data_IF_941607672349
#
_entry.id   IF_941607672349
#
_cell.length_a   1.000
_cell.length_b   1.000
_cell.length_c   1.000
_cell.angle_alpha   90.00
_cell.angle_beta   90.00
_cell.angle_gamma   90.00
#
_symmetry.space_group_name_H-M   'P 1'
#
loop_
_entity.id
_entity.type
_entity.pdbx_description
1 polymer ?
#
# COMPACT_ATOMS: atom_id res chain seq x y z
N UNK A 1 -6.98 2.21 8.50
CA UNK A 1 -7.57 1.37 7.46
C UNK A 1 -8.89 1.91 6.47
N UNK A 2 -8.05 2.18 5.20
CA UNK A 2 -9.24 2.10 4.02
C UNK A 2 -9.35 0.70 3.21
N UNK A 3 -10.45 0.59 2.61
CA UNK A 3 -10.42 -0.35 1.15
C UNK A 3 -11.10 0.37 0.12
N UNK A 4 -9.73 -0.07 -1.17
CA UNK A 4 -10.32 0.40 -2.34
C UNK A 4 -10.24 -0.58 -3.37
N UNK A 5 -11.70 -0.73 -4.38
CA UNK A 5 -11.56 -1.47 -5.20
C UNK A 5 -11.03 -1.17 -6.57
N UNK A 6 -10.44 -2.46 -6.95
CA UNK A 6 -9.95 -2.49 -8.23
C UNK A 6 -11.06 -2.08 -9.18
N UNK A 7 -11.20 -1.15 -10.37
CA UNK A 7 -12.63 -1.40 -11.40
C UNK A 7 -12.38 -2.45 -12.40
N UNK A 8 -13.40 -3.38 -13.06
CA UNK A 8 -13.28 -4.55 -13.26
C UNK A 8 -12.91 -4.14 -14.79
N UNK A 9 -12.21 -5.49 -15.33
CA UNK A 9 -11.28 -4.96 -16.53
C UNK A 9 -9.77 -4.03 -16.47
N UNK A 10 -9.91 -3.25 -15.82
CA UNK A 10 -8.19 -3.13 -15.20
C UNK A 10 -7.55 -3.73 -14.02
N UNK A 11 -6.16 -4.55 -14.54
CA UNK A 11 -5.41 -5.24 -14.00
C UNK A 11 -3.98 -4.55 -13.99
N UNK A 12 -3.91 -3.44 -12.62
CA UNK A 12 -2.65 -2.64 -12.48
C UNK A 12 -1.74 -3.51 -11.77
N UNK A 13 -0.38 -3.59 -12.44
CA UNK A 13 0.25 -4.10 -11.49
C UNK A 13 0.66 -3.26 -10.47
N UNK A 14 0.60 -3.69 -9.33
CA UNK A 14 0.81 -2.87 -8.29
C UNK A 14 2.65 -3.24 -7.70
N UNK A 15 3.05 -4.01 -7.69
CA UNK A 15 4.47 -4.31 -7.47
C UNK A 15 5.15 -3.42 -7.93
N UNK A 16 4.83 -3.14 -9.54
CA UNK A 16 5.60 -1.92 -10.39
C UNK A 16 5.47 -0.83 -10.01
N UNK A 17 4.02 -0.58 -9.42
CA UNK A 17 3.81 0.46 -9.16
C UNK A 17 4.14 1.18 -7.52
N UNK A 18 4.24 0.19 -6.86
CA UNK A 18 5.47 0.27 -5.86
C UNK A 18 6.21 0.02 -5.69
N UNK A 19 7.05 -0.17 -6.48
CA UNK A 19 8.56 -0.14 -6.71
C UNK A 19 8.76 1.69 -7.56
N UNK A 20 8.21 1.37 -8.11
CA UNK A 20 8.44 3.07 -8.92
C UNK A 20 8.25 4.68 -8.37
N UNK A 21 7.08 4.34 -7.60
CA UNK A 21 6.69 5.25 -6.57
C UNK A 21 7.40 5.38 -5.33
N UNK A 22 7.64 4.60 -4.34
CA UNK A 22 8.24 4.00 -3.43
C UNK A 22 9.92 3.22 -2.82
N UNK A 23 10.01 2.57 -4.68
CA UNK A 23 11.16 2.10 -4.18
C UNK A 23 10.96 0.65 -3.49
N UNK A 24 10.28 0.48 -3.47
CA UNK A 24 9.55 -0.91 -2.44
C UNK A 24 9.44 -2.11 -3.10
N UNK A 25 10.13 -3.30 -3.03
CA UNK A 25 9.42 -4.75 -3.24
C UNK A 25 9.02 -5.51 -2.32
N UNK A 26 7.38 -6.16 -2.55
CA UNK A 26 7.41 -6.79 -1.70
C UNK A 26 5.91 -7.40 -2.44
N UNK A 27 5.41 -8.47 -1.58
CA UNK A 27 4.25 -9.24 -2.19
C UNK A 27 3.04 -9.50 -2.24
N UNK A 28 2.55 -8.54 -2.59
CA UNK A 28 0.72 -7.11 -2.36
C UNK A 28 -0.37 -8.57 -2.17
N UNK A 29 0.30 -9.58 -2.39
CA UNK A 29 -1.12 -10.90 -2.40
C UNK A 29 -0.98 -11.42 -0.60
N UNK A 30 0.01 -11.40 -0.64
CA UNK A 30 0.24 -12.27 0.68
C UNK A 30 -0.15 -10.87 1.63
N UNK A 31 0.37 -9.89 1.15
CA UNK A 31 0.17 -8.70 2.12
C UNK A 31 1.37 -7.90 3.01
N UNK A 32 1.98 -6.88 2.38
CA UNK A 32 3.22 -6.28 3.01
C UNK A 32 3.24 -5.06 3.72
N UNK A 33 4.07 -4.60 4.61
CA UNK A 33 4.67 -3.56 5.38
C UNK A 33 5.78 -2.51 4.97
N UNK A 34 5.28 -1.56 4.46
CA UNK A 34 6.58 -0.95 4.19
C UNK A 34 6.82 0.34 5.22
N UNK A 35 7.97 1.48 5.15
CA UNK A 35 7.68 2.88 5.75
C UNK A 35 7.90 3.52 4.30
N UNK A 36 7.18 4.53 4.24
CA UNK A 36 7.26 5.66 3.22
C UNK A 36 7.45 6.95 4.31
N UNK A 37 8.90 7.87 3.62
CA UNK A 37 9.15 8.99 4.00
C UNK A 37 7.56 10.14 4.16
N UNK A 38 7.34 11.07 5.72
CA UNK A 38 6.57 11.34 5.52
C UNK A 38 5.32 10.98 5.69
N UNK A 39 4.85 9.94 4.89
CA UNK A 39 3.37 9.26 5.56
C UNK A 39 3.37 8.23 6.65
N UNK A 40 4.97 7.85 7.23
CA UNK A 40 4.74 6.50 8.11
C UNK A 40 4.53 5.12 7.67
N UNK A 41 4.21 4.51 8.58
CA UNK A 41 4.48 2.91 8.51
C UNK A 41 2.92 1.91 7.38
N UNK A 42 3.08 1.49 6.17
CA UNK A 42 2.17 1.76 5.42
C UNK A 42 1.93 0.17 5.18
N UNK A 43 0.49 -0.87 5.52
CA UNK A 43 0.75 -2.09 5.07
C UNK A 43 -0.26 -1.59 3.88
N UNK A 44 -0.52 -2.64 3.03
CA UNK A 44 -0.72 -3.35 1.93
C UNK A 44 -1.07 -4.59 1.49
N UNK A 45 -2.22 -4.54 1.39
CA UNK A 45 -2.77 -6.16 1.27
C UNK A 45 -3.68 -6.38 -0.50
N UNK A 46 -3.51 -6.93 -1.10
CA UNK A 46 -4.45 -6.78 -2.29
C UNK A 46 -5.35 -8.41 -2.15
N UNK A 47 -6.85 -8.20 -1.44
CA UNK A 47 -7.41 -9.49 -1.70
C UNK A 47 -8.79 -9.56 -3.00
N UNK A 48 -7.85 -10.50 -4.38
CA UNK A 48 -9.09 -10.16 -5.63
C UNK A 48 -8.96 -8.88 -5.82
N UNK A 49 -10.13 -8.26 -6.13
CA UNK A 49 -10.39 -6.70 -6.99
C UNK A 49 -10.08 -5.69 -5.64
N UNK A 50 -9.72 -6.34 -4.75
CA UNK A 50 -10.44 -4.91 -3.07
C UNK A 50 -8.68 -4.80 -3.04
N UNK A 51 -8.37 -4.09 -2.56
CA UNK A 51 -6.72 -3.33 -2.27
C UNK A 51 -7.20 -2.60 -0.91
N UNK A 52 -6.66 -3.77 0.28
CA UNK A 52 -6.95 -2.78 1.96
C UNK A 52 -5.64 -2.15 1.97
N UNK A 53 -5.58 -0.80 2.47
CA UNK A 53 -4.42 0.09 3.21
C UNK A 53 -4.86 0.38 4.48
N UNK A 54 -3.49 0.23 5.14
CA UNK A 54 -4.01 0.66 6.24
C UNK A 54 -2.26 1.35 6.89
N UNK A 55 -2.62 2.82 6.78
CA UNK A 55 -1.39 4.42 7.48
C UNK A 55 -1.21 3.85 9.12
N UNK A 56 -0.50 3.93 9.15
CA UNK A 56 -0.22 3.86 10.68
C UNK A 56 0.76 5.09 10.60
N UNK A 57 0.18 6.55 10.58
CA UNK A 57 0.89 7.55 11.21
C UNK A 57 2.19 7.24 12.23
N UNK A 58 3.28 8.15 11.26
CA UNK A 58 4.25 8.00 12.72
C UNK A 58 4.11 9.43 13.87
N UNK A 59 4.17 8.59 15.04
CA UNK A 59 3.90 9.52 15.99
C UNK A 59 4.26 10.77 16.55
N UNK A 60 5.32 11.32 15.34
CA UNK A 60 6.15 12.70 15.51
C UNK A 60 6.05 13.82 14.36
N UNK A 61 4.89 14.45 14.60
CA UNK A 61 4.48 15.80 14.36
C UNK A 61 2.92 16.26 15.27
N UNK A 62 3.10 16.23 16.31
CA UNK A 62 2.98 17.01 17.19
C UNK A 62 4.32 17.15 18.51
N UNK A 63 4.53 18.64 17.87
CA UNK A 63 5.62 19.14 19.58
C UNK A 63 5.14 20.78 18.88
#
# INVERSE_FOLDING_TARGET
MRVYTIKRGYNPDLEKILEEYFGVKGDVEKGFSFYADGIGRIFIKREKSSIMIDIKENPSRCK
#
